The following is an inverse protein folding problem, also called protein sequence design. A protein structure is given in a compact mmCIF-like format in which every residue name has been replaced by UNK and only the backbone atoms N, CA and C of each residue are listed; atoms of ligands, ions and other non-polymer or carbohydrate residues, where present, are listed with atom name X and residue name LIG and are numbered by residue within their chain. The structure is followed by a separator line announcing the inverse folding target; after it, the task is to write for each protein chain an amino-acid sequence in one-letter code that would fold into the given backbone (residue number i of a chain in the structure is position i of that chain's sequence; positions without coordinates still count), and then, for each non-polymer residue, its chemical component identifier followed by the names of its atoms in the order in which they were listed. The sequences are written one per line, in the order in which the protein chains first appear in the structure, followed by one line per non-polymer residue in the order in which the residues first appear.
data_IF_679652127722
#
_entry.id   IF_679652127722
#
_cell.length_a   1.000
_cell.length_b   1.000
_cell.length_c   1.000
_cell.angle_alpha   90.00
_cell.angle_beta   90.00
_cell.angle_gamma   90.00
#
_symmetry.space_group_name_H-M   'P 1'
#
loop_
_entity.id
_entity.type
_entity.pdbx_description
1 polymer ?
#
# COMPACT_ATOMS: atom_id res chain seq x y z
N UNK A 1 11.37 -9.91 -22.33
CA UNK A 1 10.10 -9.04 -22.10
C UNK A 1 10.67 -8.43 -20.26
N UNK A 2 10.20 -7.38 -20.64
CA UNK A 2 10.37 -6.31 -19.09
C UNK A 2 8.89 -6.58 -18.43
N UNK A 3 9.03 -6.80 -17.19
CA UNK A 3 7.28 -6.06 -16.19
C UNK A 3 7.90 -5.46 -15.55
N UNK A 4 7.38 -3.89 -15.80
CA UNK A 4 7.59 -3.05 -14.82
C UNK A 4 6.50 -3.58 -13.60
N UNK A 5 6.88 -3.55 -12.05
CA UNK A 5 6.70 -3.48 -11.05
C UNK A 5 6.61 -2.41 -9.93
N UNK A 6 5.69 -2.16 -9.37
CA UNK A 6 5.60 -0.86 -8.36
C UNK A 6 5.37 -2.18 -7.11
N UNK A 7 5.80 -1.30 -5.71
CA UNK A 7 5.01 -1.78 -3.83
C UNK A 7 4.48 -0.61 -3.26
N UNK A 8 3.33 -0.94 -3.01
CA UNK A 8 2.72 -0.12 -2.20
C UNK A 8 2.74 -0.53 -0.91
N UNK A 9 3.57 0.06 0.08
CA UNK A 9 4.34 0.32 1.45
C UNK A 9 4.17 1.26 2.47
N UNK A 10 3.95 1.08 3.12
CA UNK A 10 4.23 2.32 4.36
C UNK A 10 5.53 2.05 4.52
N UNK A 11 6.17 2.98 4.53
CA UNK A 11 7.54 3.47 4.69
C UNK A 11 7.78 5.03 4.59
N UNK A 12 8.92 5.54 5.74
CA UNK A 12 9.21 6.57 5.87
C UNK A 12 10.72 6.75 6.31
N UNK A 13 11.00 7.33 5.51
CA UNK A 13 12.78 7.34 5.44
C UNK A 13 13.24 8.21 7.02
N UNK A 14 12.43 8.86 7.91
CA UNK A 14 13.21 9.53 8.85
C UNK A 14 12.85 8.24 10.32
N UNK A 15 12.07 6.98 10.01
CA UNK A 15 11.79 6.29 10.82
C UNK A 15 13.43 5.08 11.12
N UNK A 16 13.60 5.49 12.44
CA UNK A 16 14.84 4.66 12.26
C UNK A 16 14.74 2.96 11.95
N UNK A 17 13.98 2.18 11.29
CA UNK A 17 13.61 1.27 10.37
C UNK A 17 13.38 1.16 9.08
N UNK A 18 12.55 2.65 8.72
CA UNK A 18 11.67 2.69 7.81
C UNK A 18 10.03 2.43 8.28
N UNK A 19 9.81 1.14 8.78
CA UNK A 19 8.30 0.81 8.90
C UNK A 19 8.06 1.11 10.47
N UNK A 20 6.68 1.20 10.56
CA UNK A 20 6.09 1.84 11.40
C UNK A 20 6.35 0.63 12.63
N UNK A 21 6.11 1.38 14.20
CA UNK A 21 6.97 0.93 15.44
C UNK A 21 6.32 -0.48 15.55
N UNK A 22 5.34 -0.88 14.72
CA UNK A 22 4.59 -2.56 14.92
C UNK A 22 4.84 -3.40 13.89
N UNK A 23 5.95 -3.05 13.14
CA UNK A 23 7.00 -4.14 12.21
C UNK A 23 7.65 -5.10 13.16
N UNK A 24 7.76 -6.14 12.82
CA UNK A 24 8.66 -6.90 13.64
C UNK A 24 8.35 -6.99 14.99
N UNK A 25 7.62 -7.07 15.10
CA UNK A 25 6.92 -6.95 17.06
C UNK A 25 5.48 -7.73 17.11
N UNK A 26 5.18 -7.94 18.47
CA UNK A 26 4.34 -8.70 18.75
C UNK A 26 2.78 -7.52 18.67
N UNK A 27 3.14 -6.73 18.14
CA UNK A 27 2.13 -5.22 18.23
C UNK A 27 1.58 -5.23 16.76
N UNK A 28 2.05 -6.04 16.06
CA UNK A 28 1.86 -6.04 14.54
C UNK A 28 0.26 -6.91 15.06
N UNK A 29 -0.40 -6.55 15.27
CA UNK A 29 -1.63 -7.37 15.01
C UNK A 29 -2.88 -6.78 14.82
N UNK A 30 -4.51 -7.03 15.15
CA UNK A 30 -5.34 -6.25 13.97
C UNK A 30 -5.87 -5.14 14.82
N UNK A 31 -5.14 -4.82 16.22
CA UNK A 31 -5.23 -3.11 16.29
C UNK A 31 -4.91 -1.86 15.97
N UNK A 32 -3.89 -2.32 15.16
CA UNK A 32 -2.96 -1.52 14.35
C UNK A 32 -3.64 -0.98 12.96
N UNK A 33 -5.06 -2.17 12.57
CA UNK A 33 -5.54 -2.20 11.25
C UNK A 33 -6.44 -0.99 11.10
N UNK A 34 -6.33 -0.08 10.11
CA UNK A 34 -7.32 1.08 9.80
C UNK A 34 -7.84 0.56 8.67
N UNK A 35 -9.10 0.73 8.64
CA UNK A 35 -9.96 0.75 7.96
C UNK A 35 -9.93 1.39 7.14
N UNK A 36 -9.51 2.92 6.58
CA UNK A 36 -9.09 3.83 6.32
C UNK A 36 -8.36 3.95 4.98
N UNK A 37 -7.18 3.10 5.76
CA UNK A 37 -6.36 2.90 5.03
C UNK A 37 -5.98 1.56 3.96
N UNK A 38 -6.93 0.63 4.57
CA UNK A 38 -7.62 0.07 3.17
C UNK A 38 -8.39 0.33 2.22
N UNK A 39 -9.27 1.31 2.92
CA UNK A 39 -10.10 1.74 1.70
C UNK A 39 -9.12 2.87 0.51
N UNK A 40 -8.60 3.43 0.82
CA UNK A 40 -8.23 4.22 0.14
C UNK A 40 -6.93 3.03 -0.80
N UNK A 41 -6.19 2.25 -0.40
CA UNK A 41 -5.67 1.65 -1.03
C UNK A 41 -6.20 1.13 -1.83
N UNK A 42 -7.21 0.13 -1.51
CA UNK A 42 -7.78 -0.77 -2.22
C UNK A 42 -8.81 0.20 -3.71
N UNK A 43 -9.43 1.32 -2.91
CA UNK A 43 -9.90 2.42 -4.01
C UNK A 43 -8.88 2.82 -4.83
N UNK A 44 -8.06 3.28 -4.42
CA UNK A 44 -7.00 3.68 -5.49
C UNK A 44 -6.49 2.45 -7.04
N UNK A 45 -6.08 1.38 -6.09
CA UNK A 45 -5.48 -0.07 -6.80
C UNK A 45 -7.05 -0.41 -8.24
N UNK A 46 -7.98 -0.04 -7.80
CA UNK A 46 -9.38 -1.03 -8.03
C UNK A 46 -9.85 0.43 -8.71
N UNK A 47 -9.51 1.79 -8.81
CA UNK A 47 -9.90 2.69 -9.74
C UNK A 47 -8.47 2.29 -11.12
N UNK A 48 -7.55 2.35 -10.67
CA UNK A 48 -6.45 2.15 -11.95
C UNK A 48 -6.93 0.94 -12.93
N UNK A 49 -6.94 -0.26 -12.01
CA UNK A 49 -7.21 -1.53 -12.96
C UNK A 49 -8.25 -1.37 -13.20
N UNK A 50 -9.55 -0.73 -12.95
CA UNK A 50 -10.49 -0.69 -13.85
C UNK A 50 -10.66 0.57 -14.66
N UNK A 51 -9.64 1.80 -14.57
CA UNK A 51 -10.29 2.64 -15.71
C UNK A 51 -8.97 3.16 -16.59
N UNK A 52 -7.46 2.36 -16.47
CA UNK A 52 -6.38 2.35 -17.38
C UNK A 52 -6.55 2.11 -18.58
N UNK A 53 -7.53 1.23 -18.73
CA UNK A 53 -7.65 0.54 -20.14
C UNK A 53 -8.50 1.58 -21.10
N UNK A 54 -9.25 2.68 -20.31
CA UNK A 54 -10.19 3.92 -21.04
C UNK A 54 -9.56 4.55 -21.93
N UNK A 55 -8.17 4.72 -21.70
CA UNK A 55 -7.65 5.90 -21.76
C UNK A 55 -6.65 5.26 -23.36
N UNK A 56 -6.53 4.26 -23.52
CA UNK A 56 -5.53 3.54 -25.04
C UNK A 56 -7.15 3.52 -26.22
N UNK A 57 -6.87 4.30 -26.67
CA UNK A 57 -7.74 4.67 -28.05
C UNK A 57 -6.69 6.00 -28.38
#
# INVERSE_FOLDING_TARGET
MVVLRIDILDFDGTREKGFDYYWHTQQDNMDVIDRTTLDAVGKTVLSIVYTEKAQAF
#
